data_IF_785503689149
#
_entry.id   IF_785503689149
#
_cell.length_a   1.000
_cell.length_b   1.000
_cell.length_c   1.000
_cell.angle_alpha   90.00
_cell.angle_beta   90.00
_cell.angle_gamma   90.00
#
_symmetry.space_group_name_H-M   'P 1'
#
loop_
_entity.id
_entity.type
_entity.pdbx_description
1 polymer ?
#
# COMPACT_ATOMS: atom_id res chain seq x y z
N UNK A 1 -0.84 22.89 22.39
CA UNK A 1 -1.00 21.31 22.39
C UNK A 1 -1.31 20.60 21.48
N UNK A 2 -0.87 20.10 20.08
CA UNK A 2 -1.27 19.33 19.48
C UNK A 2 -0.64 17.58 19.70
N UNK A 3 -1.77 17.38 20.13
CA UNK A 3 -1.39 15.85 20.47
C UNK A 3 -1.57 14.77 19.52
N UNK A 4 -0.62 14.96 18.66
CA UNK A 4 -0.03 14.05 17.59
C UNK A 4 0.27 13.21 18.56
N UNK A 5 -0.88 12.14 18.17
CA UNK A 5 -0.60 10.79 19.26
C UNK A 5 0.39 9.58 18.46
N UNK A 6 1.15 9.85 17.79
CA UNK A 6 2.04 9.02 16.55
C UNK A 6 2.17 7.87 16.69
N UNK A 7 0.88 7.08 16.08
CA UNK A 7 0.73 5.43 15.99
C UNK A 7 1.83 4.96 16.09
N UNK A 8 2.39 4.15 16.84
CA UNK A 8 3.63 3.43 16.51
C UNK A 8 3.41 1.96 16.30
N UNK A 9 3.95 1.38 15.46
CA UNK A 9 3.39 0.00 14.86
C UNK A 9 4.39 -0.69 15.73
N UNK A 10 3.66 -1.71 16.33
CA UNK A 10 5.21 -3.07 17.18
C UNK A 10 5.24 -3.74 15.83
N UNK A 11 4.33 -3.83 15.00
CA UNK A 11 5.21 -5.19 13.67
C UNK A 11 4.77 -4.24 12.44
N UNK A 12 6.14 -3.62 11.46
CA UNK A 12 5.95 -2.65 10.95
C UNK A 12 6.03 -2.82 9.61
N UNK A 13 4.97 -3.74 9.26
CA UNK A 13 4.08 -3.98 7.86
C UNK A 13 3.40 -3.24 7.39
N UNK A 14 4.44 -2.75 6.08
CA UNK A 14 3.25 -1.63 5.67
C UNK A 14 3.10 -1.90 3.83
N UNK A 15 1.93 -2.04 3.50
CA UNK A 15 1.71 -2.26 2.46
C UNK A 15 1.56 -1.18 1.58
N UNK A 16 2.43 -1.46 0.40
CA UNK A 16 2.43 0.39 -0.23
C UNK A 16 1.22 -0.30 -1.71
N UNK A 17 0.68 0.39 -2.32
CA UNK A 17 -0.25 0.39 -3.78
C UNK A 17 -0.80 1.97 -4.03
N UNK A 18 -0.45 1.65 -5.73
CA UNK A 18 -1.05 3.40 -5.93
C UNK A 18 -1.54 2.76 -7.48
N UNK A 19 -1.42 4.09 -8.24
CA UNK A 19 -1.89 4.18 -9.41
C UNK A 19 -0.70 3.82 -10.59
N UNK A 20 -0.83 3.27 -11.45
CA UNK A 20 -0.21 2.18 -12.15
C UNK A 20 0.88 3.49 -13.47
N UNK A 21 0.20 4.83 -13.40
CA UNK A 21 1.05 5.62 -14.08
C UNK A 21 1.17 7.02 -12.81
N UNK A 22 1.09 6.33 -11.55
CA UNK A 22 1.80 7.39 -10.69
C UNK A 22 3.07 8.26 -11.04
N UNK A 23 3.18 9.30 -11.08
CA UNK A 23 4.23 10.59 -11.50
C UNK A 23 5.17 11.29 -10.89
N UNK A 24 4.82 10.84 -9.19
CA UNK A 24 5.91 10.88 -8.56
C UNK A 24 6.65 10.11 -7.79
N UNK A 25 7.68 8.78 -8.57
CA UNK A 25 8.43 7.84 -7.88
C UNK A 25 8.97 9.04 -6.54
N UNK A 26 9.45 9.97 -6.66
CA UNK A 26 10.19 10.21 -5.55
C UNK A 26 9.14 10.68 -4.34
N UNK A 27 8.11 10.46 -3.92
CA UNK A 27 7.21 10.79 -3.04
C UNK A 27 7.25 9.32 -2.29
N UNK A 28 7.02 8.57 -3.13
CA UNK A 28 7.10 7.17 -2.66
C UNK A 28 8.13 7.12 -1.75
N UNK A 29 9.60 7.37 -2.47
CA UNK A 29 10.90 7.02 -1.78
C UNK A 29 10.64 8.03 -0.30
N UNK A 30 10.15 9.40 -0.50
CA UNK A 30 10.10 9.93 0.80
C UNK A 30 9.67 9.30 1.78
N UNK A 31 8.21 8.78 1.65
CA UNK A 31 7.58 7.85 2.19
C UNK A 31 8.25 6.69 3.35
N UNK A 32 8.74 6.05 2.18
CA UNK A 32 9.51 4.40 2.28
C UNK A 32 10.85 5.19 3.56
N UNK A 33 11.58 6.24 3.08
CA UNK A 33 12.46 6.63 4.19
C UNK A 33 12.61 7.54 5.38
N UNK A 34 10.89 7.72 5.44
CA UNK A 34 10.96 8.62 7.00
C UNK A 34 10.16 7.26 7.55
N UNK A 35 9.54 5.96 6.96
CA UNK A 35 9.56 4.48 7.35
C UNK A 35 10.21 3.75 7.69
N UNK A 36 11.54 3.67 7.42
CA UNK A 36 12.77 3.54 7.03
C UNK A 36 13.44 3.98 8.48
N UNK A 37 14.00 5.17 8.74
CA UNK A 37 14.51 6.54 9.44
C UNK A 37 13.35 5.77 11.19
N UNK A 38 11.91 5.48 11.13
CA UNK A 38 11.27 4.87 12.14
C UNK A 38 11.44 3.45 12.55
N UNK A 39 11.10 2.84 11.90
CA UNK A 39 11.56 1.44 12.18
C UNK A 39 12.51 0.73 11.35
N UNK A 40 13.83 1.03 11.14
CA UNK A 40 14.98 0.66 10.70
C UNK A 40 14.68 -0.96 10.18
N UNK A 41 15.39 -1.58 10.91
CA UNK A 41 15.56 -3.45 10.44
C UNK A 41 13.99 -3.96 10.28
N UNK A 42 13.51 -3.33 11.08
CA UNK A 42 12.38 -4.27 11.17
C UNK A 42 10.71 -3.67 10.48
N UNK A 43 11.27 -2.59 9.23
CA UNK A 43 10.35 -2.14 8.14
C UNK A 43 9.92 -3.79 7.46
N UNK A 44 8.82 -4.17 7.12
CA UNK A 44 8.02 -4.84 5.70
C UNK A 44 7.52 -4.12 5.05
N UNK A 45 8.29 -4.29 3.81
CA UNK A 45 7.27 -3.35 2.59
C UNK A 45 6.57 -4.62 1.83
N UNK A 46 5.49 -4.58 1.90
CA UNK A 46 4.66 -5.09 0.70
C UNK A 46 3.91 -4.39 -0.37
N UNK A 47 4.21 -5.00 -1.54
CA UNK A 47 3.79 -4.61 -2.87
C UNK A 47 3.27 -4.95 -3.76
N UNK A 48 2.63 -5.02 -5.00
CA UNK A 48 2.01 -5.86 -5.98
C UNK A 48 2.64 -6.32 -7.20
N UNK A 49 4.37 -5.51 -7.34
CA UNK A 49 4.73 -5.90 -8.98
C UNK A 49 4.06 -5.02 -9.99
N UNK A 50 3.17 -3.82 -9.69
CA UNK A 50 2.42 -3.32 -10.47
C UNK A 50 3.70 -2.09 -10.91
N UNK A 51 2.99 -1.77 -12.47
CA UNK A 51 3.58 0.10 -12.73
C UNK A 51 3.33 0.99 -11.60
N UNK A 52 4.21 2.05 -11.97
CA UNK A 52 3.63 3.38 -11.27
C UNK A 52 4.11 3.15 -9.66
N UNK A 53 3.06 3.13 -8.71
CA UNK A 53 3.45 3.47 -7.17
C UNK A 53 4.28 2.22 -7.06
N UNK A 54 4.16 0.36 -7.20
CA UNK A 54 4.38 -0.04 -6.68
C UNK A 54 5.91 -0.81 -7.32
N UNK A 55 5.67 -0.13 -8.27
CA UNK A 55 7.37 -0.24 -9.41
C UNK A 55 8.18 0.90 -8.43
N UNK A 56 7.78 1.56 -8.01
CA UNK A 56 8.90 2.72 -6.93
C UNK A 56 9.28 2.47 -5.82
N UNK A 57 8.13 1.69 -5.54
CA UNK A 57 8.18 0.90 -3.87
C UNK A 57 9.25 -0.47 -3.69
N UNK A 58 8.98 -1.15 -5.19
CA UNK A 58 10.08 -2.25 -5.48
C UNK A 58 11.52 -1.67 -6.02
N UNK A 59 11.74 -0.38 -6.47
CA UNK A 59 12.85 0.11 -6.47
C UNK A 59 13.60 0.40 -5.75
N UNK A 60 12.89 0.82 -4.49
CA UNK A 60 13.30 1.43 -3.20
C UNK A 60 13.78 0.34 -2.35
N UNK A 61 13.15 -0.61 -1.86
CA UNK A 61 13.20 -1.88 -1.66
C UNK A 61 14.77 -2.39 -1.82
N UNK A 62 14.79 -2.59 -3.97
CA UNK A 62 16.17 -3.30 -4.05
C UNK A 62 17.11 -2.43 -3.60
N UNK A 63 17.16 -0.70 -3.95
CA UNK A 63 18.15 0.45 -4.01
C UNK A 63 18.85 0.10 -2.19
N UNK A 64 17.90 0.03 -1.12
CA UNK A 64 17.98 0.43 0.16
C UNK A 64 18.61 -1.62 0.83
N UNK A 65 18.33 -2.38 -0.30
CA UNK A 65 19.03 -3.64 0.39
C UNK A 65 17.86 -4.88 0.60
N UNK A 66 16.59 -4.57 0.56
CA UNK A 66 15.84 -5.10 1.73
C UNK A 66 15.67 -6.49 1.13
N UNK A 67 15.87 -7.99 1.90
CA UNK A 67 16.07 -8.95 2.15
C UNK A 67 14.30 -9.27 1.44
N UNK A 68 14.01 -10.80 0.96
CA UNK A 68 13.07 -11.56 0.92
C UNK A 68 12.11 -11.23 2.30
N UNK A 69 12.37 -11.42 3.22
CA UNK A 69 11.91 -11.09 4.28
C UNK A 69 11.27 -10.09 4.93
N UNK A 70 11.59 -9.38 4.56
CA UNK A 70 11.69 -7.48 4.71
C UNK A 70 10.87 -6.61 3.07
N UNK A 71 11.10 -7.59 1.85
CA UNK A 71 10.20 -6.88 0.42
C UNK A 71 9.87 -8.24 -0.15
N UNK A 72 8.36 -7.93 0.45
CA UNK A 72 7.09 -8.84 -0.12
C UNK A 72 6.36 -8.64 -0.77
N UNK A 73 7.14 -8.83 -2.72
CA UNK A 73 6.35 -8.81 -3.47
C UNK A 73 5.41 -9.74 -4.28
N UNK A 74 4.24 -9.02 -5.00
CA UNK A 74 3.28 -10.37 -5.03
C UNK A 74 2.64 -10.03 -6.51
N UNK A 75 3.38 -10.22 -7.76
CA UNK A 75 2.78 -10.27 -9.21
C UNK A 75 2.23 -10.71 -9.38
N UNK A 76 1.44 -10.52 -10.31
CA UNK A 76 0.55 -10.95 -11.53
C UNK A 76 0.63 -11.35 -12.61
N UNK A 77 1.35 -12.60 -13.14
CA UNK A 77 1.48 -12.88 -14.63
C UNK A 77 0.45 -12.64 -15.24
N UNK A 78 -0.22 -11.20 -16.04
CA UNK A 78 -1.43 -10.63 -16.91
C UNK A 78 -1.54 -11.75 -17.86
N UNK A 79 -0.56 -12.08 -18.83
CA UNK A 79 -0.54 -13.18 -19.67
C UNK A 79 -0.90 -14.80 -19.45
N UNK A 80 -0.38 -15.10 -18.45
CA UNK A 80 -1.01 -16.32 -18.19
C UNK A 80 -2.23 -16.41 -17.91
N UNK A 81 -2.84 -15.28 -17.04
CA UNK A 81 -3.95 -15.52 -16.56
C UNK A 81 -5.14 -14.86 -17.70
N UNK A 82 -4.64 -14.30 -18.63
CA UNK A 82 -6.11 -14.05 -19.82
C UNK A 82 -6.05 -15.34 -20.72
N UNK A 83 -4.59 -16.14 -20.58
CA UNK A 83 -5.31 -17.62 -21.28
C UNK A 83 -5.33 -18.45 -20.64
N UNK A 84 -5.56 -18.52 -19.01
CA UNK A 84 -5.76 -19.68 -18.34
C UNK A 84 -7.80 -19.58 -18.40
N UNK A 85 -7.98 -18.12 -18.20
CA UNK A 85 -9.43 -17.49 -17.71
C UNK A 85 -9.67 -16.36 -18.16
N UNK A 86 -10.29 -16.82 -19.79
CA UNK A 86 -10.05 -15.08 -20.58
C UNK A 86 -11.66 -14.58 -20.06
N UNK A 87 -12.79 -15.16 -19.36
CA UNK A 87 -13.67 -14.66 -19.04
C UNK A 87 -13.52 -13.52 -17.54
N UNK A 88 -12.27 -14.01 -16.95
CA UNK A 88 -12.60 -13.88 -15.52
C UNK A 88 -10.97 -13.27 -15.03
N UNK A 89 -10.01 -13.55 -16.02
CA UNK A 89 -8.48 -12.88 -15.69
C UNK A 89 -8.50 -11.25 -14.85
N UNK A 90 -9.14 -10.94 -15.22
CA UNK A 90 -9.20 -9.48 -14.17
C UNK A 90 -9.52 -10.05 -12.99
N UNK A 91 -10.11 -10.69 -12.65
CA UNK A 91 -10.42 -11.27 -11.10
C UNK A 91 -8.47 -11.51 -9.94
N UNK A 92 -7.68 -11.62 -10.82
CA UNK A 92 -6.20 -12.01 -10.70
C UNK A 92 -5.75 -10.50 -9.72
N UNK A 93 -6.09 -9.29 -10.13
CA UNK A 93 -5.94 -8.14 -9.77
C UNK A 93 -6.17 -8.67 -7.85
N UNK A 94 -7.74 -8.55 -7.89
CA UNK A 94 -8.69 -8.52 -6.43
C UNK A 94 -7.76 -9.73 -5.83
N UNK A 95 -7.77 -10.52 -6.39
CA UNK A 95 -6.88 -11.85 -5.63
C UNK A 95 -6.00 -11.68 -4.89
N UNK A 96 -4.92 -10.96 -5.66
CA UNK A 96 -3.56 -10.32 -5.38
C UNK A 96 -3.72 -9.78 -4.03
N UNK A 97 -4.58 -8.56 -4.43
CA UNK A 97 -4.77 -7.65 -3.11
C UNK A 97 -5.44 -8.34 -1.65
N UNK A 98 -6.21 -9.47 -2.33
CA UNK A 98 -6.49 -10.39 -0.91
C UNK A 98 -5.22 -11.03 -0.49
N UNK A 99 -4.28 -11.78 -1.78
CA UNK A 99 -3.17 -12.13 -1.01
C UNK A 99 -2.24 -11.20 0.20
N UNK A 100 -1.91 -9.87 -0.65
CA UNK A 100 -1.31 -9.20 0.17
C UNK A 100 -1.65 -8.84 1.64
N UNK A 101 -2.73 -8.43 1.51
CA UNK A 101 -3.61 -8.62 3.37
C UNK A 101 -4.10 -9.70 3.73
N UNK A 102 -3.33 -10.65 3.52
CA UNK A 102 -3.40 -11.92 4.48
C UNK A 102 -1.45 -11.90 4.66
N UNK A 103 -1.01 -10.92 4.39
CA UNK A 103 0.67 -10.46 4.75
C UNK A 103 0.10 -9.64 6.52
N UNK A 104 -0.89 -9.71 6.65
CA UNK A 104 -1.39 -8.68 8.09
C UNK A 104 -0.56 -7.02 7.80
N UNK A 105 -0.61 -6.70 7.07
CA UNK A 105 -0.27 -4.90 7.26
C UNK A 105 -0.90 -4.68 8.41
N UNK A 106 -0.03 -3.80 8.78
CA UNK A 106 -0.71 -2.75 9.82
C UNK A 106 -0.68 -1.21 9.39
N UNK A 107 -0.85 -1.32 8.19
CA UNK A 107 -0.85 0.48 7.08
C UNK A 107 -0.97 0.15 5.78
N UNK A 108 -1.56 0.99 5.05
CA UNK A 108 -1.94 0.33 3.73
C UNK A 108 -1.41 2.33 3.32
N UNK A 109 -0.28 2.53 2.99
CA UNK A 109 0.14 3.83 1.97
C UNK A 109 -0.40 3.92 0.65
N UNK A 110 -1.27 4.53 0.07
CA UNK A 110 -2.09 4.31 -1.20
C UNK A 110 -1.83 5.62 -1.78
N UNK A 111 -1.13 5.59 -3.21
CA UNK A 111 -0.42 6.50 -3.68
C UNK A 111 -1.01 7.27 -5.26
N UNK A 112 -2.26 7.62 -5.11
CA UNK A 112 -3.40 7.53 -6.35
C UNK A 112 -3.73 9.46 -5.58
N UNK A 113 -3.20 9.68 -7.24
CA UNK A 113 -3.92 11.42 -7.76
C UNK A 113 -5.17 11.68 -7.58
N UNK A 114 -6.11 10.95 -8.10
CA UNK A 114 -7.84 10.29 -7.64
C UNK A 114 -8.49 9.82 -7.03
N UNK A 115 -8.74 9.59 -5.59
CA UNK A 115 -9.42 8.76 -5.04
C UNK A 115 -10.59 8.82 -5.64
N UNK A 116 -11.00 7.80 -6.43
CA UNK A 116 -12.25 7.51 -6.91
C UNK A 116 -13.17 6.59 -5.93
N UNK A 117 -14.02 6.51 -5.50
CA UNK A 117 -14.70 5.61 -4.82
C UNK A 117 -14.83 4.06 -5.20
N UNK A 118 -14.55 3.13 -5.71
CA UNK A 118 -15.23 1.96 -5.85
C UNK A 118 -14.81 1.49 -7.25
N UNK A 119 -13.78 2.26 -8.14
CA UNK A 119 -13.11 2.21 -8.74
C UNK A 119 -11.36 1.99 -8.90
N UNK A 120 -10.96 1.48 -9.69
CA UNK A 120 -9.40 0.72 -10.04
C UNK A 120 -9.32 -0.03 -9.12
N UNK A 121 -7.86 -0.71 -8.96
CA UNK A 121 -7.26 -1.54 -7.80
C UNK A 121 -6.81 -0.92 -6.77
N UNK A 122 -6.86 0.47 -6.45
CA UNK A 122 -5.88 0.84 -5.12
C UNK A 122 -7.25 0.89 -4.50
N UNK A 123 -8.41 1.68 -4.61
CA UNK A 123 -9.53 1.51 -4.36
C UNK A 123 -10.01 0.70 -3.60
N UNK A 124 -9.96 0.10 -4.30
CA UNK A 124 -10.34 -2.14 -4.01
C UNK A 124 -9.31 -2.88 -2.66
N UNK A 125 -8.12 -2.24 -2.86
CA UNK A 125 -7.02 -2.38 -1.87
C UNK A 125 -7.80 -1.52 -0.59
N UNK A 126 -7.95 -0.29 -0.70
CA UNK A 126 -8.25 0.67 0.52
C UNK A 126 -9.22 0.00 1.33
N UNK A 127 -10.11 -0.37 0.41
CA UNK A 127 -11.59 -0.89 1.15
C UNK A 127 -11.37 -1.79 1.57
N UNK A 128 -10.91 -3.04 1.52
CA UNK A 128 -10.29 -4.20 1.84
C UNK A 128 -9.95 -4.35 2.64
N UNK A 129 -8.92 -3.28 3.37
CA UNK A 129 -8.20 -2.57 3.87
C UNK A 129 -8.70 -2.50 5.29
N UNK A 130 -9.49 -1.13 5.25
CA UNK A 130 -10.53 -0.97 5.88
C UNK A 130 -11.22 -1.72 6.73
N UNK A 131 -12.19 -2.51 5.80
CA UNK A 131 -12.84 -3.75 5.93
C UNK A 131 -12.33 -4.62 7.25
N UNK A 132 -11.14 -4.85 7.12
CA UNK A 132 -9.81 -5.60 7.68
C UNK A 132 -9.24 -5.04 9.11
N UNK A 133 -9.71 -3.64 9.27
CA UNK A 133 -9.29 -2.80 10.27
C UNK A 133 -7.93 -2.26 9.95
N UNK A 134 -7.36 -2.22 8.87
CA UNK A 134 -6.09 -1.76 8.39
C UNK A 134 -6.18 -0.37 7.65
N UNK A 135 -5.51 0.60 8.84
CA UNK A 135 -5.76 1.93 8.23
C UNK A 135 -5.26 1.84 6.58
N UNK A 136 -5.45 3.32 6.05
CA UNK A 136 -5.04 3.45 4.61
C UNK A 136 -4.86 5.26 4.41
N UNK A 137 -3.48 5.59 4.53
CA UNK A 137 -2.94 6.67 4.85
C UNK A 137 -3.11 7.25 3.27
N UNK A 138 -3.55 8.12 2.64
CA UNK A 138 -3.60 8.20 1.11
C UNK A 138 -2.77 9.75 0.70
N UNK A 139 -1.97 9.69 -0.25
CA UNK A 139 -0.57 10.51 -1.11
C UNK A 139 -1.81 10.63 -2.18
N UNK A 140 -1.82 11.71 -2.19
CA UNK A 140 -2.61 12.39 -3.42
C UNK A 140 -1.56 12.98 -4.74
N UNK A 141 -0.17 13.14 -4.44
CA UNK A 141 0.32 14.45 -5.02
C UNK A 141 1.76 14.07 -4.78
N UNK A 142 2.92 14.91 -5.12
CA UNK A 142 4.45 15.54 -4.79
C UNK A 142 4.79 15.58 -3.48
N UNK A 143 3.54 15.84 -2.75
CA UNK A 143 4.02 16.48 -1.01
C UNK A 143 3.64 15.48 -0.17
N UNK A 144 4.71 14.54 0.13
CA UNK A 144 4.45 13.25 1.04
C UNK A 144 3.71 13.97 2.46
N UNK A 145 3.85 15.27 2.75
CA UNK A 145 2.84 15.91 3.82
C UNK A 145 1.61 15.73 4.01
N UNK A 146 1.21 16.11 2.74
CA UNK A 146 -0.58 16.53 1.68
C UNK A 146 -1.32 15.37 2.28
N UNK A 147 -0.81 13.91 2.93
CA UNK A 147 -1.28 13.11 3.08
C UNK A 147 -2.57 12.68 3.65
N UNK A 148 -3.89 12.91 4.14
CA UNK A 148 -5.16 12.52 4.57
C UNK A 148 -5.06 11.23 5.15
N UNK A 149 -4.55 11.16 6.55
CA UNK A 149 -4.81 9.93 7.43
C UNK A 149 -6.58 9.40 7.36
N UNK A 150 -7.04 8.71 6.81
CA UNK A 150 -8.94 8.14 6.89
C UNK A 150 -8.78 7.05 8.50
N UNK A 151 -8.37 7.92 9.48
CA UNK A 151 -8.23 6.51 10.69
C UNK A 151 -9.79 7.06 10.95
N UNK A 152 -10.21 5.38 11.13
CA UNK A 152 -11.79 5.31 11.78
C UNK A 152 -12.05 6.33 12.78
N UNK A 153 -13.18 7.18 12.88
CA UNK A 153 -13.39 7.75 14.24
C UNK A 153 -14.51 6.99 14.44
N UNK A 154 -15.00 5.91 14.31
CA UNK A 154 -16.61 4.91 14.45
C UNK A 154 -16.39 3.49 15.29
N UNK A 155 -15.45 3.46 16.45
CA UNK A 155 -15.09 2.58 17.45
C UNK A 155 -15.68 2.99 18.79
N UNK A 156 -15.26 4.32 19.12
CA UNK A 156 -15.21 4.82 20.69
C UNK A 156 -16.87 5.84 20.72
N UNK A 157 -17.56 5.78 19.67
CA UNK A 157 -18.90 6.15 19.66
C UNK A 157 -19.84 5.09 19.55
N UNK A 158 -19.84 3.97 19.74
CA UNK A 158 -20.95 2.71 20.23
C UNK A 158 -20.52 1.58 20.86
N UNK A 159 -20.54 2.18 22.75
CA UNK A 159 -19.99 0.98 23.67
C UNK A 159 -19.23 0.75 24.41
#
# INVERSE_FOLDING_TARGET
>A
MVMTSSVELSDPRVLVCGDRRWLWPGTVTAVLDRLAARYGDRLIVIEGAASGADRAAHLWCKRNGLGPDRHRCHPVDWKAERLARPKTWRLAGPERNTRMLRERPRLIVAFHSRFDPGSGGTSNMCLRGLISNVPAWLVPGPDPDVGRERVRRELELNR
#
